data_IF_890459396475
#
_entry.id   IF_890459396475
#
_cell.length_a   1.000
_cell.length_b   1.000
_cell.length_c   1.000
_cell.angle_alpha   90.00
_cell.angle_beta   90.00
_cell.angle_gamma   90.00
#
_symmetry.space_group_name_H-M   'P 1'
#
loop_
_entity.id
_entity.type
_entity.pdbx_description
1 polymer ?
#
# COMPACT_ATOMS: atom_id res chain seq x y z
N UNK A 1 -1.40 6.52 17.67
CA UNK A 1 0.10 6.69 16.53
C UNK A 1 0.48 5.67 15.80
N UNK A 2 1.17 4.73 17.16
CA UNK A 2 1.52 3.75 16.70
C UNK A 2 0.90 2.45 15.95
N UNK A 3 -0.03 2.27 16.52
CA UNK A 3 -1.69 1.44 15.68
C UNK A 3 -1.79 2.29 14.83
N UNK A 4 -2.65 3.35 13.95
CA UNK A 4 -2.24 3.43 13.01
C UNK A 4 -1.37 3.86 11.51
N UNK A 5 0.17 3.75 12.45
CA UNK A 5 0.96 3.70 11.67
C UNK A 5 1.08 1.91 10.77
N UNK A 6 0.69 1.36 11.62
CA UNK A 6 0.06 -0.01 11.79
C UNK A 6 -0.83 -0.64 10.69
N UNK A 7 -2.10 -0.06 10.81
CA UNK A 7 -2.76 0.31 9.45
C UNK A 7 -2.17 0.36 8.01
N UNK A 8 -1.62 1.77 8.10
CA UNK A 8 -0.63 2.22 6.97
C UNK A 8 0.09 1.17 6.41
N UNK A 9 0.91 0.36 6.98
CA UNK A 9 1.82 -0.07 6.20
C UNK A 9 1.79 -1.30 6.09
N UNK A 10 0.76 -2.27 6.92
CA UNK A 10 -0.41 -3.43 6.73
C UNK A 10 -1.52 -3.16 5.06
N UNK A 11 -1.78 -1.88 5.27
CA UNK A 11 -2.06 -1.93 3.53
C UNK A 11 -1.48 -2.20 2.59
N UNK A 12 0.35 -1.33 2.64
CA UNK A 12 0.79 -1.51 1.42
C UNK A 12 1.15 -3.26 1.07
N UNK A 13 1.62 -3.60 2.27
CA UNK A 13 2.07 -5.17 2.53
C UNK A 13 0.81 -6.45 2.25
N UNK A 14 -0.10 -5.94 2.42
CA UNK A 14 -1.43 -6.69 1.70
C UNK A 14 -1.42 -6.52 0.75
N UNK A 15 -1.46 -5.17 -0.09
CA UNK A 15 -1.46 -5.19 -1.95
C UNK A 15 -0.36 -5.51 -2.35
N UNK A 16 0.50 -5.31 -1.91
CA UNK A 16 2.08 -6.05 -2.81
C UNK A 16 2.09 -7.37 -2.80
N UNK A 17 1.25 -7.96 -1.97
CA UNK A 17 1.02 -9.61 -2.34
C UNK A 17 -0.16 -9.71 -3.18
N UNK A 18 -1.09 -9.21 -2.93
CA UNK A 18 -2.21 -9.14 -3.93
C UNK A 18 -2.28 -9.01 -5.42
N UNK A 19 -1.32 -8.07 -5.61
CA UNK A 19 -0.99 -7.59 -7.02
C UNK A 19 0.36 -8.20 -7.33
N UNK A 20 0.82 -9.32 -6.63
CA UNK A 20 1.79 -10.11 -7.12
C UNK A 20 3.18 -10.19 -7.02
N UNK A 21 3.22 -8.90 -6.26
CA UNK A 21 5.01 -8.13 -5.88
C UNK A 21 5.35 -8.94 -4.65
N UNK A 22 6.97 -8.86 -4.50
CA UNK A 22 6.94 -9.56 -3.47
C UNK A 22 7.30 -8.71 -2.33
N UNK A 23 6.88 -8.64 -0.91
CA UNK A 23 7.49 -7.60 0.23
C UNK A 23 8.70 -8.63 1.02
N UNK A 24 9.46 -8.25 1.09
CA UNK A 24 11.00 -7.66 1.49
C UNK A 24 10.98 -7.72 3.29
N UNK A 25 10.29 -6.72 3.17
CA UNK A 25 10.54 -6.50 5.21
C UNK A 25 9.11 -5.64 5.23
N UNK A 26 8.86 -5.33 5.82
CA UNK A 26 7.51 -3.84 6.94
C UNK A 26 7.81 -3.84 7.91
N UNK A 27 8.20 -2.46 8.53
CA UNK A 27 8.37 -2.16 9.81
C UNK A 27 7.76 -0.81 10.19
N UNK A 28 7.57 -0.21 11.29
CA UNK A 28 6.62 0.33 12.54
C UNK A 28 8.24 1.55 12.46
N UNK A 29 9.38 1.17 12.35
CA UNK A 29 10.91 1.86 12.79
C UNK A 29 11.10 2.37 11.81
N UNK A 30 11.29 3.89 11.82
CA UNK A 30 11.83 4.21 10.60
C UNK A 30 13.35 4.06 10.85
N UNK A 31 13.71 3.47 9.15
CA UNK A 31 15.31 3.24 9.13
C UNK A 31 15.77 4.35 8.51
N UNK A 32 16.72 4.60 9.52
CA UNK A 32 17.41 6.20 8.51
C UNK A 32 18.47 5.43 7.91
N UNK A 33 18.03 5.80 6.29
CA UNK A 33 18.47 5.46 5.41
C UNK A 33 17.68 5.22 4.03
N UNK A 34 18.52 6.11 2.66
CA UNK A 34 18.20 6.43 1.47
C UNK A 34 18.10 5.23 0.59
N UNK A 35 17.18 4.40 -0.51
CA UNK A 35 17.00 3.42 -1.07
C UNK A 35 15.70 3.58 -1.75
N UNK A 36 16.00 3.58 -3.51
CA UNK A 36 14.88 4.00 -4.34
C UNK A 36 13.85 3.02 -4.48
N UNK A 37 13.95 1.88 -3.93
CA UNK A 37 12.70 1.41 -3.98
C UNK A 37 11.70 1.28 -2.52
N UNK A 38 11.70 2.32 -1.69
CA UNK A 38 11.07 2.21 -0.74
C UNK A 38 9.64 2.63 -0.66
N UNK A 39 8.22 2.23 -0.46
CA UNK A 39 6.86 2.95 -0.02
C UNK A 39 6.98 2.99 1.42
N UNK A 40 6.67 4.02 2.17
CA UNK A 40 7.12 4.36 3.43
C UNK A 40 7.97 3.23 4.41
N UNK A 41 7.64 2.58 5.23
CA UNK A 41 8.68 1.42 6.28
C UNK A 41 8.84 0.21 5.39
N UNK A 42 8.39 0.11 4.41
CA UNK A 42 8.14 -1.34 3.74
C UNK A 42 9.38 -1.36 2.48
N UNK A 43 9.40 -2.32 1.62
CA UNK A 43 10.36 -2.46 1.06
C UNK A 43 9.90 -3.57 0.17
N UNK A 44 9.60 -3.32 -0.88
CA UNK A 44 8.92 -3.78 -1.63
C UNK A 44 9.81 -4.73 -3.19
N UNK A 45 9.62 -5.85 -3.39
CA UNK A 45 10.55 -6.09 -4.93
C UNK A 45 9.46 -6.65 -5.96
N UNK A 46 9.62 -6.19 -7.08
CA UNK A 46 8.71 -6.07 -8.34
C UNK A 46 9.25 -6.97 -8.89
N UNK A 47 8.43 -8.12 -9.51
CA UNK A 47 8.75 -9.14 -10.49
C UNK A 47 9.03 -8.28 -11.98
N UNK A 48 9.50 -7.68 -12.53
CA UNK A 48 9.81 -7.27 -13.44
C UNK A 48 9.40 -7.31 -14.86
N UNK A 49 10.38 -8.49 -15.08
CA UNK A 49 9.94 -9.42 -16.33
C UNK A 49 8.64 -10.01 -16.12
N UNK A 50 7.42 -10.35 -15.55
CA UNK A 50 6.39 -10.76 -15.54
C UNK A 50 5.23 -9.84 -16.27
N UNK A 51 5.37 -8.63 -15.64
CA UNK A 51 4.69 -7.18 -16.08
C UNK A 51 4.91 -6.67 -17.09
N UNK A 52 4.23 -6.32 -18.12
CA UNK A 52 4.33 -4.96 -19.00
C UNK A 52 4.40 -3.50 -17.93
N UNK A 53 5.15 -2.77 -18.71
CA UNK A 53 5.75 -1.19 -18.19
C UNK A 53 4.45 -0.46 -17.17
N UNK A 54 3.45 -0.36 -18.45
CA UNK A 54 2.07 -0.13 -18.17
C UNK A 54 1.33 -1.02 -16.89
N UNK A 55 1.59 -2.26 -16.85
CA UNK A 55 0.93 -2.99 -16.16
C UNK A 55 1.43 -3.04 -14.51
N UNK A 56 2.73 -2.63 -14.41
CA UNK A 56 3.88 -2.26 -13.28
C UNK A 56 3.42 -1.26 -12.48
N UNK A 57 3.47 -0.03 -13.25
CA UNK A 57 3.19 1.19 -12.72
C UNK A 57 1.30 1.23 -11.72
N UNK A 58 0.74 0.56 -13.38
CA UNK A 58 -1.07 0.67 -12.90
C UNK A 58 -0.81 -0.27 -11.07
N UNK A 59 -0.04 -1.19 -10.88
CA UNK A 59 0.08 -2.32 -9.53
C UNK A 59 0.45 -1.11 -8.88
N UNK A 60 1.68 -0.24 -8.70
CA UNK A 60 2.57 0.91 -7.79
C UNK A 60 1.81 1.54 -7.52
N UNK A 61 0.90 1.98 -8.19
CA UNK A 61 -0.26 3.19 -7.69
C UNK A 61 -0.88 2.54 -6.78
N UNK A 62 -1.95 1.29 -7.37
CA UNK A 62 -2.68 0.30 -6.27
C UNK A 62 -1.40 0.46 -5.07
N UNK A 63 -0.75 -0.44 -5.44
CA UNK A 63 0.44 -0.25 -3.54
C UNK A 63 0.71 0.99 -2.82
N UNK A 64 0.96 2.06 -3.53
CA UNK A 64 1.14 3.22 -3.06
C UNK A 64 -0.59 3.83 -1.92
N UNK A 65 -1.38 3.55 -3.10
CA UNK A 65 -2.79 4.30 -2.22
C UNK A 65 -3.16 3.21 -1.32
N UNK A 66 -2.70 2.05 -0.92
CA UNK A 66 -3.29 1.17 -0.22
C UNK A 66 -3.01 1.44 1.83
N UNK A 67 -1.31 2.12 1.64
CA UNK A 67 -1.60 2.73 3.20
C UNK A 67 -2.83 3.56 3.79
N UNK A 68 -2.69 4.81 2.73
CA UNK A 68 -3.50 5.68 2.93
C UNK A 68 -5.12 5.34 2.78
N UNK A 69 -5.36 4.30 2.52
CA UNK A 69 -7.05 3.49 2.43
C UNK A 69 -7.23 2.94 3.37
N UNK A 70 -6.16 1.96 3.97
CA UNK A 70 -6.41 1.10 4.88
C UNK A 70 -7.08 1.77 6.28
N UNK A 71 -6.16 2.80 6.37
CA UNK A 71 -5.61 4.33 7.39
C UNK A 71 -7.57 4.64 7.38
N UNK A 72 -7.74 5.19 6.02
CA UNK A 72 -9.22 5.79 6.05
C UNK A 72 -10.28 4.89 6.41
N UNK A 73 -9.96 3.56 5.94
CA UNK A 73 -11.22 2.38 6.83
C UNK A 73 -11.12 2.17 8.26
N UNK A 74 -9.69 2.28 8.63
CA UNK A 74 -9.82 2.09 10.13
C UNK A 74 -10.43 3.41 11.05
N UNK A 75 -10.07 4.42 10.49
CA UNK A 75 -10.18 5.60 11.12
C UNK A 75 -11.48 6.09 11.13
N UNK A 76 -12.63 5.66 10.10
CA UNK A 76 -13.74 5.74 9.40
C UNK A 76 -13.53 7.24 8.98
N UNK A 77 -12.17 8.09 8.42
CA UNK A 77 -11.90 9.11 7.73
C UNK A 77 -12.24 9.36 6.20
N UNK A 78 -13.48 10.48 5.84
CA UNK A 78 -13.34 9.92 4.60
C UNK A 78 -12.57 10.75 3.45
N UNK A 79 -11.40 11.17 4.09
CA UNK A 79 -10.76 12.06 3.21
C UNK A 79 -9.76 11.80 1.69
N UNK A 80 -9.92 12.47 1.00
CA UNK A 80 -9.40 12.22 -0.50
C UNK A 80 -7.70 12.04 -0.10
N UNK A 81 -7.45 11.09 -0.21
CA UNK A 81 -5.43 10.82 0.52
C UNK A 81 -4.59 12.33 -0.11
N UNK A 82 -4.95 12.94 -1.03
CA UNK A 82 -4.16 14.59 -1.59
C UNK A 82 -4.21 15.59 -0.89
N UNK A 83 -5.07 15.41 0.53
CA UNK A 83 -5.53 16.52 1.93
C UNK A 83 -5.00 16.41 2.95
N UNK A 84 -4.06 15.04 3.21
CA UNK A 84 -3.78 14.47 4.62
C UNK A 84 -2.25 14.51 4.45
N UNK A 85 -1.57 15.73 4.72
CA UNK A 85 0.01 15.84 4.74
C UNK A 85 0.55 14.61 5.09
N UNK A 86 0.33 14.15 6.38
CA UNK A 86 0.78 12.29 6.06
C UNK A 86 1.09 11.65 5.14
N UNK A 87 0.53 11.87 4.34
CA UNK A 87 0.31 10.90 2.96
C UNK A 87 0.98 11.17 1.83
N UNK A 88 1.35 12.58 1.88
CA UNK A 88 1.67 13.27 0.11
C UNK A 88 3.19 12.29 -0.23
N UNK A 89 3.51 11.53 0.71
CA UNK A 89 4.37 10.81 -0.08
C UNK A 89 4.03 9.95 -0.59
N UNK A 90 3.03 8.75 -0.27
CA UNK A 90 2.41 8.07 -0.87
C UNK A 90 1.80 8.16 -2.57
N UNK A 91 0.66 9.19 -2.41
CA UNK A 91 0.01 10.37 -3.13
C UNK A 91 1.61 10.93 -4.24
N UNK A 92 2.55 11.25 -3.94
CA UNK A 92 3.34 11.30 -5.00
C UNK A 92 3.55 10.35 -5.45
N UNK A 93 3.87 8.95 -4.37
CA UNK A 93 4.42 7.92 -5.98
C UNK A 93 3.69 7.51 -6.85
N UNK A 94 2.25 7.79 -6.09
CA UNK A 94 0.77 6.98 -6.89
C UNK A 94 1.28 8.06 -8.43
N UNK A 95 1.38 9.30 -7.88
CA UNK A 95 0.98 10.31 -8.90
C UNK A 95 1.67 10.21 -10.53
N UNK A 96 3.81 9.81 -9.88
CA UNK A 96 4.57 9.62 -10.75
C UNK A 96 4.74 8.54 -11.60
N UNK A 97 3.68 7.19 -10.71
CA UNK A 97 3.83 6.15 -11.29
C UNK A 97 2.93 6.12 -12.58
N UNK A 98 1.10 6.83 -11.88
CA UNK A 98 0.07 6.98 -12.87
C UNK A 98 0.80 8.20 -14.32
N UNK A 99 1.50 8.78 -14.10
CA UNK A 99 2.53 10.19 -15.30
C UNK A 99 2.99 8.85 -16.14
N UNK A 100 3.68 7.70 -16.12
CA UNK A 100 4.44 6.70 -16.79
C UNK A 100 3.49 6.51 -17.90
N UNK A 101 1.91 6.37 -17.68
CA UNK A 101 0.90 6.13 -18.92
C UNK A 101 -0.59 6.68 -19.13
N UNK A 102 -0.80 7.85 -18.09
CA UNK A 102 -1.45 9.10 -18.45
C UNK A 102 -0.52 10.53 -18.59
N UNK A 103 -0.74 11.01 -19.46
CA UNK A 103 -0.01 12.34 -19.74
C UNK A 103 -0.95 13.22 -19.36
N UNK A 104 -2.15 13.73 -19.29
CA UNK A 104 -2.96 14.76 -19.14
C UNK A 104 -3.12 14.96 -17.63
N UNK A 105 -3.55 15.63 -17.10
CA UNK A 105 -3.05 16.14 -15.35
C UNK A 105 -4.16 15.49 -15.01
N UNK A 106 -5.66 16.44 -15.44
CA UNK A 106 -6.97 16.16 -15.67
C UNK A 106 -7.28 14.02 -15.48
N UNK A 107 -6.98 13.56 -16.16
CA UNK A 107 -7.28 12.31 -16.45
C UNK A 107 -5.88 11.60 -15.22
N UNK A 108 -5.30 12.12 -14.88
CA UNK A 108 -4.35 11.52 -13.69
C UNK A 108 -5.23 11.30 -12.72
N UNK A 109 -5.73 12.28 -12.01
CA UNK A 109 -6.32 12.74 -11.09
C UNK A 109 -8.01 11.69 -10.80
N UNK A 110 -8.76 11.85 -11.99
CA UNK A 110 -9.83 11.33 -12.20
C UNK A 110 -9.42 9.93 -12.21
N UNK A 111 -8.35 9.09 -12.49
CA UNK A 111 -7.29 7.86 -12.54
C UNK A 111 -7.74 7.54 -10.84
N UNK A 112 -6.69 8.60 -9.86
CA UNK A 112 -6.29 8.41 -8.91
C UNK A 112 -7.61 8.00 -7.74
N UNK A 113 -8.38 8.95 -8.43
CA UNK A 113 -9.59 9.08 -7.49
C UNK A 113 -10.35 7.62 -7.68
N UNK A 114 -10.46 7.41 -8.50
CA UNK A 114 -11.67 6.26 -9.13
C UNK A 114 -9.90 4.79 -8.48
N UNK A 115 -9.43 4.78 -8.76
CA UNK A 115 -8.32 4.01 -8.07
C UNK A 115 -8.52 3.60 -6.49
N UNK A 116 -8.82 4.75 -6.11
CA UNK A 116 -9.01 4.83 -4.54
C UNK A 116 -9.99 4.05 -3.94
N UNK A 117 -11.05 4.78 -4.73
CA UNK A 117 -12.43 4.37 -4.70
C UNK A 117 -12.87 2.34 -4.10
N UNK A 118 -12.28 2.09 -5.70
CA UNK A 118 -12.08 0.41 -5.76
C UNK A 118 -11.35 -0.01 -4.88
N UNK A 119 -10.03 0.53 -4.43
CA UNK A 119 -9.00 0.02 -2.98
C UNK A 119 -10.31 0.22 -2.08
N UNK A 120 -10.82 1.34 -1.71
CA UNK A 120 -11.39 1.14 -0.47
C UNK A 120 -12.99 0.15 -0.08
N UNK A 121 -13.25 -0.22 -1.17
CA UNK A 121 -14.37 -1.25 -1.64
C UNK A 121 -13.41 -2.90 -1.24
N UNK A 122 -11.99 -3.07 -2.23
CA UNK A 122 -11.26 -4.05 -2.09
C UNK A 122 -11.15 -4.35 -0.75
N UNK A 123 -10.49 -3.65 -0.25
CA UNK A 123 -9.93 -3.63 1.50
C UNK A 123 -10.66 -3.65 2.47
N UNK A 124 -12.08 -3.03 2.23
CA UNK A 124 -12.95 -2.92 3.06
C UNK A 124 -13.78 -4.47 3.10
N UNK A 125 -13.46 -5.63 2.37
CA UNK A 125 -14.58 -7.05 2.42
C UNK A 125 -13.82 -7.66 3.61
N UNK A 126 -14.22 -8.42 3.94
CA UNK A 126 -14.08 -9.43 5.35
C UNK A 126 -12.55 -9.77 5.18
N UNK A 127 -12.59 -10.59 4.19
CA UNK A 127 -11.38 -11.29 4.01
C UNK A 127 -9.93 -10.30 4.03
N UNK A 128 -10.11 -9.25 2.89
CA UNK A 128 -8.75 -8.86 3.26
C UNK A 128 -8.79 -8.18 4.09
N UNK A 129 -10.05 -7.71 5.06
CA UNK A 129 -9.52 -6.76 5.86
C UNK A 129 -9.09 -7.29 7.05
N UNK A 130 -9.86 -8.73 7.18
CA UNK A 130 -9.34 -9.84 8.00
C UNK A 130 -7.73 -10.06 8.41
N UNK A 131 -7.29 -10.40 6.91
CA UNK A 131 -5.43 -10.25 6.54
C UNK A 131 -5.21 -9.10 7.02
N UNK A 132 -5.42 -7.99 6.68
CA UNK A 132 -4.90 -6.87 7.13
C UNK A 132 -4.71 -6.62 8.32
N UNK A 133 -5.86 -6.85 9.30
CA UNK A 133 -5.76 -6.56 10.40
C UNK A 133 -5.03 -7.54 11.22
N UNK A 134 -4.84 -9.07 10.87
CA UNK A 134 -4.09 -9.92 10.92
C UNK A 134 -2.31 -9.43 11.25
N UNK A 135 -2.12 -9.02 9.79
CA UNK A 135 -0.96 -8.10 9.76
C UNK A 135 -0.34 -6.90 10.67
N UNK A 136 -1.15 -5.96 11.13
CA UNK A 136 -1.56 -4.94 11.80
C UNK A 136 -0.88 -5.83 13.29
N UNK A 137 -1.69 -6.99 13.59
CA UNK A 137 -1.63 -7.33 15.11
C UNK A 137 -0.02 -7.72 15.45
N UNK A 138 0.48 -8.36 13.94
CA UNK A 138 1.86 -8.68 14.01
C UNK A 138 2.63 -7.65 13.81
N UNK A 139 2.61 -6.53 13.45
CA UNK A 139 3.44 -5.35 13.47
C UNK A 139 3.14 -5.00 14.42
N UNK A 140 2.17 -4.75 15.60
CA UNK A 140 2.30 -3.84 16.51
C UNK A 140 3.10 -5.19 18.01
N UNK A 141 3.09 -6.33 17.63
CA UNK A 141 3.89 -6.89 18.54
C UNK A 141 5.04 -7.43 18.26
N UNK A 142 5.44 -7.13 17.00
CA UNK A 142 7.01 -7.62 16.57
C UNK A 142 7.57 -5.91 16.00
N UNK A 143 7.11 -5.17 15.94
CA UNK A 143 7.41 -3.81 15.53
C UNK A 143 7.78 -3.91 13.41
N UNK A 144 8.77 -5.30 13.19
CA UNK A 144 9.21 -5.34 11.76
C UNK A 144 8.62 -7.17 11.75
N UNK A 145 7.92 -7.14 10.29
CA UNK A 145 7.72 -8.56 9.51
C UNK A 145 8.66 -8.72 8.53
N UNK A 146 8.87 -10.32 8.07
CA UNK A 146 9.52 -10.11 7.13
C UNK A 146 8.83 -10.08 6.13
N UNK A 147 8.75 -11.11 4.41
CA UNK A 147 8.16 -10.80 3.76
C UNK A 147 7.81 -12.46 3.96
N UNK A 148 8.25 -13.11 4.24
CA UNK A 148 7.51 -14.55 4.49
C UNK A 148 6.48 -14.81 5.55
N UNK A 149 7.17 -13.71 6.50
CA UNK A 149 5.50 -13.62 7.56
C UNK A 149 4.35 -13.22 7.18
N UNK A 150 4.71 -12.29 6.36
CA UNK A 150 3.33 -11.67 5.74
C UNK A 150 2.64 -12.55 4.38
N UNK A 151 3.39 -12.85 3.99
CA UNK A 151 2.76 -13.92 2.74
C UNK A 151 2.08 -14.73 3.86
N UNK A 152 2.67 -15.44 4.46
CA UNK A 152 2.18 -15.91 5.32
C UNK A 152 0.56 -16.08 5.86
N UNK A 153 0.37 -14.73 6.90
CA UNK A 153 -0.58 -14.03 6.94
C UNK A 153 -2.04 -14.06 6.02
N UNK A 154 -1.15 -13.35 5.03
CA UNK A 154 -1.96 -13.31 3.52
C UNK A 154 -2.77 -14.37 3.38
N UNK A 155 -1.84 -15.72 2.69
CA UNK A 155 -2.39 -16.83 2.90
C UNK A 155 -3.13 -17.62 3.74
N UNK A 156 -3.03 -17.68 5.13
CA UNK A 156 -4.33 -18.15 5.81
C UNK A 156 -5.43 -17.42 5.61
N UNK A 157 -5.90 -16.63 5.06
CA UNK A 157 -7.11 -15.69 5.34
C UNK A 157 -7.61 -15.45 3.27
N UNK A 158 -6.92 -15.48 2.56
CA UNK A 158 -7.43 -15.27 1.30
C UNK A 158 -7.07 -16.93 0.47
#
# INVERSE_FOLDING_TARGET
MEEINAYHEAGHALLAILVGARVRHVSLIPEWGEGPDRFAEIQVEWPIDQFTSRELHQKMVMVALAGPVAEMIHTGAPYHPGLVGEWASDWQAAWHSVARFISDRQQRMIFLERATKELYTLVSQDHHWAALAAIVDELVAHETLDGDQVEHIVQTWL
#
